data_IF_821094920235
#
_entry.id   IF_821094920235
#
_cell.length_a   1.000
_cell.length_b   1.000
_cell.length_c   1.000
_cell.angle_alpha   90.00
_cell.angle_beta   90.00
_cell.angle_gamma   90.00
#
_symmetry.space_group_name_H-M   'P 1'
#
loop_
_entity.id
_entity.type
_entity.pdbx_description
1 polymer ?
#
# COMPACT_ATOMS: atom_id res chain seq x y z
N UNK A 1 12.44 10.56 11.50
CA UNK A 1 11.53 11.08 12.46
C UNK A 1 10.35 11.78 11.53
N UNK A 2 8.99 11.72 11.87
CA UNK A 2 7.88 12.64 11.33
C UNK A 2 7.73 14.01 12.13
N UNK A 3 7.55 14.87 11.35
CA UNK A 3 7.13 16.46 11.65
C UNK A 3 6.46 17.05 10.95
N UNK A 4 5.15 17.23 11.76
CA UNK A 4 3.93 18.25 11.08
C UNK A 4 3.36 17.60 10.04
N UNK A 5 3.41 16.13 10.33
CA UNK A 5 2.73 15.71 8.78
C UNK A 5 0.74 16.09 8.58
N UNK A 6 0.90 16.59 7.82
CA UNK A 6 -0.91 16.96 7.36
C UNK A 6 -1.09 15.97 6.08
N UNK A 7 -1.97 14.84 6.44
CA UNK A 7 -2.00 14.25 5.27
C UNK A 7 -3.27 13.75 4.82
N UNK A 8 -4.18 13.78 3.83
CA UNK A 8 -5.92 13.71 3.77
C UNK A 8 -6.15 12.97 2.65
N UNK A 9 -5.95 11.69 3.05
CA UNK A 9 -6.89 10.55 2.09
C UNK A 9 -8.27 10.80 1.55
N UNK A 10 -8.43 10.82 0.08
CA UNK A 10 -9.76 10.78 0.09
C UNK A 10 -10.88 9.53 -0.33
N UNK A 11 -11.96 9.24 0.54
CA UNK A 11 -12.42 7.89 0.55
C UNK A 11 -12.54 6.95 -0.94
N UNK A 12 -12.78 6.12 -1.28
CA UNK A 12 -12.86 5.43 -2.50
C UNK A 12 -11.82 5.11 -3.53
N UNK A 13 -10.74 5.82 -3.48
CA UNK A 13 -9.15 5.54 -4.68
C UNK A 13 -8.32 5.02 -4.03
N UNK A 14 -7.18 4.74 -4.69
CA UNK A 14 -5.72 4.56 -4.57
C UNK A 14 -5.51 5.89 -4.52
N UNK A 15 -4.71 5.75 -3.16
CA UNK A 15 -3.75 6.80 -2.33
C UNK A 15 -2.26 6.68 -2.55
N UNK A 16 -1.63 7.16 -3.44
CA UNK A 16 0.10 6.97 -3.41
C UNK A 16 0.37 7.79 -2.01
N UNK A 17 1.37 7.49 -0.88
CA UNK A 17 2.05 7.61 -0.60
C UNK A 17 3.99 7.32 -0.45
N UNK A 18 3.83 8.54 -1.36
CA UNK A 18 5.55 8.33 -1.96
C UNK A 18 6.59 8.86 -1.08
N UNK A 19 8.01 8.89 -1.16
CA UNK A 19 9.55 9.08 -0.49
C UNK A 19 10.26 8.04 -0.61
N UNK A 20 11.70 8.38 -0.32
CA UNK A 20 12.84 8.13 -0.39
C UNK A 20 12.71 7.22 1.18
N UNK A 21 13.71 5.51 0.98
CA UNK A 21 14.02 5.01 2.29
C UNK A 21 14.57 6.13 2.87
N UNK A 22 13.71 5.78 4.84
CA UNK A 22 14.04 6.80 5.68
C UNK A 22 13.14 8.02 5.98
N UNK A 23 12.48 8.05 4.90
CA UNK A 23 11.83 9.36 4.86
C UNK A 23 10.41 9.91 5.72
N UNK A 24 9.97 8.22 6.25
CA UNK A 24 9.00 8.44 7.26
C UNK A 24 7.73 7.93 7.24
N UNK A 25 7.94 6.84 5.80
CA UNK A 25 6.27 6.34 5.19
C UNK A 25 6.01 5.24 5.61
N UNK A 26 6.73 4.02 6.55
CA UNK A 26 6.56 2.95 7.39
C UNK A 26 5.60 3.13 8.68
N UNK A 27 6.64 4.47 8.99
CA UNK A 27 6.44 5.36 10.59
C UNK A 27 4.73 5.76 10.49
N UNK A 28 4.81 6.92 9.35
CA UNK A 28 3.42 7.06 9.29
C UNK A 28 2.36 6.29 9.35
N UNK A 29 2.64 5.28 8.86
CA UNK A 29 1.28 3.54 8.44
C UNK A 29 1.05 3.01 9.53
N UNK A 30 2.38 3.12 10.98
CA UNK A 30 2.10 2.61 12.06
C UNK A 30 1.67 3.32 12.59
N UNK A 31 1.27 4.60 12.53
CA UNK A 31 0.79 5.59 13.64
C UNK A 31 -0.57 5.57 13.20
N UNK A 32 -1.11 4.79 11.72
CA UNK A 32 -2.51 5.28 11.55
C UNK A 32 -2.68 3.85 11.81
N UNK A 33 -2.14 2.87 12.13
CA UNK A 33 -2.39 1.38 12.89
C UNK A 33 -2.71 1.77 14.34
N UNK A 34 -2.50 2.15 14.99
CA UNK A 34 -1.96 2.90 16.25
C UNK A 34 -1.22 1.93 17.04
N UNK A 35 0.08 1.03 16.23
CA UNK A 35 1.29 0.60 16.29
C UNK A 35 2.54 1.42 16.70
N UNK A 36 2.39 2.81 16.70
CA UNK A 36 3.12 3.86 16.60
C UNK A 36 2.36 5.09 17.45
N UNK A 37 2.46 5.73 18.87
CA UNK A 37 1.68 6.75 19.10
C UNK A 37 2.59 8.12 18.72
N UNK A 38 2.06 8.81 17.83
CA UNK A 38 2.27 9.86 17.75
C UNK A 38 2.91 10.98 18.93
N UNK A 39 3.92 12.09 19.04
CA UNK A 39 4.66 12.85 20.20
C UNK A 39 3.19 13.96 20.44
N UNK A 40 2.34 14.35 19.87
CA UNK A 40 1.74 15.49 19.06
C UNK A 40 1.26 15.16 17.71
N UNK A 41 -0.33 16.16 18.02
CA UNK A 41 -1.47 15.91 16.82
C UNK A 41 -2.17 14.58 17.29
N UNK A 42 -3.34 14.34 15.97
CA UNK A 42 -3.83 13.46 16.31
C UNK A 42 -3.75 12.60 14.48
N UNK A 43 -4.59 11.34 14.89
CA UNK A 43 -4.70 10.44 13.18
C UNK A 43 -6.45 10.36 13.76
N UNK A 44 -6.33 10.44 12.21
CA UNK A 44 -8.08 10.45 12.27
C UNK A 44 -8.14 9.24 11.13
N UNK A 45 -9.14 8.36 11.40
CA UNK A 45 -9.72 7.06 10.19
C UNK A 45 -11.49 7.13 9.96
N UNK A 46 -11.23 7.09 9.09
CA UNK A 46 -12.67 6.78 8.85
C UNK A 46 -13.57 8.27 8.71
N UNK A 47 -13.08 9.45 8.92
CA UNK A 47 -13.74 10.48 9.71
C UNK A 47 -13.44 10.39 11.24
N UNK A 48 -12.92 9.42 11.98
CA UNK A 48 -13.26 9.52 13.15
C UNK A 48 -11.67 9.40 13.72
N UNK A 49 -11.22 10.42 14.93
CA UNK A 49 -10.09 10.24 15.67
C UNK A 49 -9.89 9.14 16.11
N UNK A 50 -8.67 8.49 16.15
CA UNK A 50 -7.88 7.06 16.55
C UNK A 50 -7.17 7.30 18.32
N UNK A 51 -8.51 6.76 18.71
CA UNK A 51 -8.12 7.45 20.13
C UNK A 51 -8.30 5.41 21.01
N UNK A 52 -8.03 5.28 22.39
CA UNK A 52 -8.02 4.17 22.60
C UNK A 52 -9.35 3.54 23.08
N UNK A 53 -10.78 4.14 22.78
CA UNK A 53 -11.93 3.97 22.77
C UNK A 53 -12.66 3.73 21.55
N UNK A 54 -11.91 4.27 20.53
CA UNK A 54 -12.81 4.10 18.80
C UNK A 54 -11.25 3.35 17.90
N UNK A 55 -10.36 2.81 18.53
CA UNK A 55 -9.20 1.98 18.18
C UNK A 55 -9.89 0.42 17.69
N UNK A 56 -10.31 0.10 18.61
CA UNK A 56 -10.82 -1.04 17.63
C UNK A 56 -12.02 -1.37 16.92
N UNK A 57 -13.02 -0.63 16.98
CA UNK A 57 -14.27 -0.47 15.87
C UNK A 57 -13.17 -0.26 14.69
N UNK A 58 -12.35 1.05 14.56
CA UNK A 58 -12.00 1.52 13.26
C UNK A 58 -10.90 0.73 12.81
N UNK A 59 -9.80 -0.20 13.73
CA UNK A 59 -8.81 -1.28 12.61
C UNK A 59 -9.87 -2.20 12.55
N UNK A 60 -11.00 -2.86 12.78
CA UNK A 60 -11.91 -3.99 12.47
C UNK A 60 -12.46 -3.61 11.25
N UNK A 61 -12.49 -2.20 10.81
CA UNK A 61 -12.39 -1.56 9.15
C UNK A 61 -11.48 -1.10 8.64
N UNK A 62 -10.31 -1.49 9.24
CA UNK A 62 -8.76 -1.62 8.45
C UNK A 62 -8.24 -2.40 8.03
N UNK A 63 -7.68 -3.13 6.78
CA UNK A 63 -7.16 -3.98 6.42
C UNK A 63 -5.38 -3.29 6.51
N UNK A 64 -4.28 -4.35 6.73
CA UNK A 64 -3.40 -3.79 6.04
C UNK A 64 -2.34 -4.98 6.00
N UNK A 65 -1.36 -4.71 5.34
CA UNK A 65 -0.27 -5.36 4.81
C UNK A 65 1.57 -4.50 5.30
N UNK A 66 2.40 -4.55 6.36
CA UNK A 66 3.25 -3.70 6.92
C UNK A 66 4.11 -4.82 6.73
N UNK A 67 5.51 -4.06 5.94
CA UNK A 67 6.78 -4.84 6.29
C UNK A 67 6.52 -5.95 5.61
N UNK A 68 6.54 -7.38 6.08
CA UNK A 68 6.19 -8.32 4.97
C UNK A 68 5.26 -9.11 5.27
N UNK A 69 5.03 -10.41 4.10
CA UNK A 69 3.49 -10.99 4.11
C UNK A 69 3.84 -11.95 5.11
N UNK A 70 2.92 -11.98 6.82
CA UNK A 70 2.92 -12.56 7.44
C UNK A 70 1.92 -13.80 7.23
N UNK A 71 2.47 -15.02 7.04
CA UNK A 71 2.18 -16.04 6.72
C UNK A 71 2.54 -17.61 7.28
N UNK A 72 1.76 -18.28 8.12
CA UNK A 72 2.56 -19.30 8.48
C UNK A 72 2.76 -20.39 7.29
N UNK A 73 4.40 -20.42 6.86
CA UNK A 73 5.17 -21.13 5.86
C UNK A 73 4.65 -23.12 5.53
N UNK A 74 4.26 -23.25 6.69
CA UNK A 74 4.05 -24.43 6.75
C UNK A 74 2.31 -25.23 6.50
N UNK A 75 1.87 -23.93 6.81
CA UNK A 75 0.21 -23.80 6.50
C UNK A 75 -0.15 -23.94 4.65
N UNK A 76 -1.22 -24.05 4.64
CA UNK A 76 -1.84 -23.58 2.99
C UNK A 76 -2.07 -22.37 3.04
N UNK A 77 -2.50 -21.14 2.25
CA UNK A 77 -3.30 -20.03 2.15
C UNK A 77 -4.52 -20.16 2.87
N UNK A 78 -5.48 -21.30 2.56
CA UNK A 78 -6.87 -21.91 3.14
C UNK A 78 -6.64 -21.33 4.57
N UNK A 79 -5.77 -22.80 5.24
CA UNK A 79 -5.40 -22.23 6.80
C UNK A 79 -4.77 -21.34 7.54
N UNK A 80 -4.40 -20.44 6.07
CA UNK A 80 -4.10 -19.20 7.14
C UNK A 80 -4.82 -18.00 7.20
N UNK A 81 -5.93 -18.05 5.91
CA UNK A 81 -6.97 -17.38 5.76
C UNK A 81 -8.10 -17.80 6.96
N UNK A 82 -8.03 -18.89 7.27
CA UNK A 82 -8.36 -19.56 8.64
C UNK A 82 -8.75 -18.93 9.85
N UNK A 83 -7.53 -19.28 10.06
CA UNK A 83 -6.99 -18.49 11.33
C UNK A 83 -6.83 -16.78 11.64
N UNK A 84 -6.69 -15.86 10.65
CA UNK A 84 -7.23 -14.14 10.36
C UNK A 84 -8.41 -14.20 10.73
N UNK A 85 -9.56 -15.32 9.97
CA UNK A 85 -10.88 -15.27 9.85
C UNK A 85 -11.55 -15.24 10.94
N UNK A 86 -10.91 -16.55 12.13
CA UNK A 86 -11.46 -16.70 13.55
C UNK A 86 -11.05 -15.59 14.34
N UNK A 87 -9.63 -14.93 13.74
CA UNK A 87 -9.37 -13.58 14.63
C UNK A 87 -9.97 -12.36 14.63
N UNK A 88 -10.69 -12.39 13.25
CA UNK A 88 -11.42 -11.40 12.89
C UNK A 88 -12.85 -10.97 13.78
N UNK A 89 -13.00 -12.78 13.61
CA UNK A 89 -14.83 -13.25 13.71
C UNK A 89 -15.72 -12.79 12.49
N UNK A 90 -14.78 -13.30 11.44
CA UNK A 90 -15.84 -12.62 10.16
C UNK A 90 -16.07 -14.35 9.53
N UNK A 91 -16.91 -14.13 9.00
CA UNK A 91 -17.70 -15.63 8.45
C UNK A 91 -16.28 -15.99 7.68
N UNK A 92 -16.45 -17.82 7.25
CA UNK A 92 -15.13 -18.30 6.67
C UNK A 92 -15.86 -17.85 4.68
N UNK A 93 -16.97 -18.24 4.69
CA UNK A 93 -17.56 -17.94 3.28
C UNK A 93 -16.66 -16.57 2.58
N UNK A 94 -15.67 -15.48 3.15
CA UNK A 94 -15.35 -14.85 3.11
C UNK A 94 -14.34 -15.28 2.16
N UNK A 95 -13.37 -16.07 2.49
CA UNK A 95 -12.12 -16.91 1.70
C UNK A 95 -12.27 -17.17 0.40
N UNK A 96 -13.80 -17.44 0.32
CA UNK A 96 -13.38 -17.60 -1.01
C UNK A 96 -13.71 -16.17 -1.60
N UNK A 97 -13.85 -15.36 -1.42
CA UNK A 97 -14.36 -14.08 -2.14
C UNK A 97 -12.81 -13.26 -2.27
N UNK A 98 -12.14 -12.96 -0.90
CA UNK A 98 -9.97 -12.91 -1.17
C UNK A 98 -9.66 -13.99 -1.56
N UNK A 99 -9.65 -14.52 -1.87
CA UNK A 99 -8.80 -15.74 -2.97
C UNK A 99 -8.90 -15.20 -4.25
N UNK A 100 -10.65 -15.15 -4.28
CA UNK A 100 -10.98 -14.61 -5.88
C UNK A 100 -10.43 -13.50 -6.62
N UNK A 101 -10.32 -12.38 -5.42
CA UNK A 101 -9.73 -10.95 -5.66
C UNK A 101 -8.13 -11.29 -5.85
N UNK A 102 -7.38 -12.16 -5.42
CA UNK A 102 -6.22 -11.96 -5.24
C UNK A 102 -5.89 -13.19 -6.64
N UNK A 103 -6.56 -13.62 -6.82
CA UNK A 103 -6.52 -14.86 -7.97
C UNK A 103 -5.37 -15.96 -7.13
N UNK A 104 -5.60 -16.36 -6.57
CA UNK A 104 -4.76 -17.50 -5.61
C UNK A 104 -6.14 -18.87 -5.30
N UNK A 105 -7.33 -18.75 -6.07
CA UNK A 105 -8.10 -19.98 -6.03
C UNK A 105 -7.45 -21.23 -6.15
N UNK A 106 -6.97 -21.56 -7.21
CA UNK A 106 -6.25 -22.45 -7.46
C UNK A 106 -4.91 -23.40 -6.91
N UNK A 107 -4.47 -22.16 -6.53
CA UNK A 107 -3.60 -22.97 -5.65
C UNK A 107 -3.39 -22.31 -3.48
N UNK A 108 -5.17 -22.66 -3.58
CA UNK A 108 -5.28 -22.26 -1.66
C UNK A 108 -4.92 -23.75 -1.10
N UNK A 109 -4.64 -24.83 -1.71
CA UNK A 109 -4.23 -25.77 -0.65
C UNK A 109 -3.03 -26.04 -1.10
N UNK A 110 -2.25 -24.95 -1.11
CA UNK A 110 -0.90 -25.09 -1.28
C UNK A 110 -0.13 -24.51 -0.16
N UNK A 111 1.12 -25.01 -0.05
CA UNK A 111 1.38 -24.26 1.20
C UNK A 111 2.24 -23.14 0.66
N UNK A 112 2.39 -22.42 1.76
CA UNK A 112 2.65 -21.31 1.70
C UNK A 112 3.99 -21.11 1.52
N UNK A 113 5.27 -22.26 2.01
CA UNK A 113 6.05 -21.95 1.98
C UNK A 113 6.58 -22.21 0.58
N UNK A 114 6.25 -22.61 -0.43
CA UNK A 114 6.14 -22.80 -1.76
C UNK A 114 5.65 -21.80 -2.80
N UNK A 115 5.25 -20.48 -2.18
CA UNK A 115 4.46 -19.50 -3.02
C UNK A 115 5.67 -18.78 -3.34
N UNK A 116 5.96 -18.33 -4.68
CA UNK A 116 6.67 -17.21 -4.92
C UNK A 116 6.39 -15.84 -4.10
N UNK A 117 7.38 -14.75 -4.35
CA UNK A 117 7.41 -13.65 -3.18
C UNK A 117 5.95 -12.99 -3.80
N UNK A 118 5.71 -13.20 -5.45
CA UNK A 118 4.62 -12.18 -5.50
C UNK A 118 2.86 -13.14 -5.11
N UNK A 119 2.70 -14.21 -4.93
CA UNK A 119 1.89 -15.06 -4.23
C UNK A 119 2.14 -14.87 -2.85
N UNK A 120 3.30 -14.36 -1.85
CA UNK A 120 2.98 -14.44 -0.65
C UNK A 120 2.47 -13.28 -0.11
N UNK A 121 2.93 -12.02 -1.21
CA UNK A 121 2.17 -10.57 -1.27
C UNK A 121 1.25 -10.55 -1.45
N UNK A 122 0.37 -11.18 -3.01
CA UNK A 122 -1.35 -11.96 -3.01
C UNK A 122 -2.11 -12.02 -1.67
N UNK A 123 -1.48 -13.30 -0.91
CA UNK A 123 -1.66 -13.78 0.52
C UNK A 123 -2.27 -13.03 1.58
N UNK A 124 -0.97 -12.19 1.66
CA UNK A 124 -0.98 -10.93 2.75
C UNK A 124 -2.07 -9.74 2.36
N UNK A 125 -1.96 -9.71 1.40
CA UNK A 125 -3.91 -8.74 0.79
C UNK A 125 -4.88 -9.39 1.17
N UNK A 126 -5.23 -10.76 0.69
CA UNK A 126 -6.12 -11.87 1.02
C UNK A 126 -6.53 -11.23 2.45
N UNK A 127 -5.20 -11.76 3.54
CA UNK A 127 -5.47 -11.50 5.12
C UNK A 127 -6.27 -9.63 5.22
N UNK A 128 -5.80 -9.03 4.52
CA UNK A 128 -6.09 -7.65 4.81
C UNK A 128 -7.51 -7.45 4.58
N UNK A 129 -8.02 -8.42 3.29
CA UNK A 129 -9.46 -7.52 2.78
C UNK A 129 -10.29 -8.56 3.38
N UNK A 130 -10.05 -9.75 4.54
CA UNK A 130 -11.28 -10.82 5.17
C UNK A 130 -11.86 -9.78 6.11
N UNK A 131 -13.28 -9.48 5.86
CA UNK A 131 -13.98 -8.52 7.10
C UNK A 131 -14.25 -7.26 6.00
N UNK A 132 -14.08 -7.27 4.57
CA UNK A 132 -14.63 -6.02 3.75
C UNK A 132 -14.13 -4.94 4.73
N UNK A 133 -13.05 -4.42 4.48
CA UNK A 133 -12.44 -3.40 5.05
C UNK A 133 -12.80 -2.03 4.58
N UNK A 134 -12.70 -0.85 4.95
CA UNK A 134 -13.41 -0.15 4.03
C UNK A 134 -11.69 1.35 3.96
N UNK A 135 -10.59 1.07 4.92
CA UNK A 135 -9.33 1.34 4.06
C UNK A 135 -8.52 -0.03 4.12
N UNK A 136 -7.61 -0.07 3.33
CA UNK A 136 -6.43 -0.89 2.74
C UNK A 136 -5.13 -0.01 3.37
N UNK A 137 -4.18 -0.57 4.01
CA UNK A 137 -2.94 0.06 4.24
C UNK A 137 -1.66 -0.78 3.57
N UNK A 138 -1.34 -0.35 2.69
CA UNK A 138 -0.38 -1.56 1.91
C UNK A 138 1.23 -1.03 1.98
N UNK A 139 2.26 -1.70 2.79
CA UNK A 139 3.52 -0.87 2.79
C UNK A 139 4.09 -1.44 1.92
N UNK A 140 4.92 -1.06 1.16
CA UNK A 140 5.61 -0.77 -0.40
C UNK A 140 5.39 -2.29 -0.66
N UNK A 141 3.97 -2.82 -1.54
CA UNK A 141 3.48 -4.09 -1.70
C UNK A 141 4.23 -4.80 -3.01
N UNK A 142 4.62 -3.75 -3.75
CA UNK A 142 5.65 -4.44 -5.41
C UNK A 142 7.00 -4.49 -4.66
N UNK A 143 7.78 -4.23 -3.50
CA UNK A 143 9.04 -4.47 -2.63
C UNK A 143 9.73 -5.71 -3.12
N UNK A 144 10.86 -5.97 -4.55
CA UNK A 144 11.23 -7.53 -4.25
C UNK A 144 10.82 -7.98 -5.26
N UNK A 145 9.74 -8.06 -5.87
CA UNK A 145 8.82 -8.54 -7.27
C UNK A 145 9.77 -8.17 -8.53
N UNK A 146 9.46 -9.25 -9.56
CA UNK A 146 10.01 -9.09 -10.68
C UNK A 146 9.10 -8.22 -11.67
N UNK A 147 9.80 -8.13 -12.80
CA UNK A 147 8.87 -7.27 -13.59
C UNK A 147 7.40 -7.24 -14.14
N UNK A 148 6.62 -8.48 -13.80
CA UNK A 148 5.77 -9.35 -14.07
C UNK A 148 4.93 -9.43 -12.53
N UNK A 149 5.56 -9.78 -11.94
CA UNK A 149 5.01 -9.48 -10.28
C UNK A 149 4.67 -8.00 -10.04
N UNK A 150 5.50 -7.59 -10.40
CA UNK A 150 5.10 -5.38 -10.20
C UNK A 150 3.66 -5.39 -11.10
N UNK A 151 3.89 -5.72 -12.64
CA UNK A 151 2.47 -5.67 -13.50
C UNK A 151 0.95 -6.07 -12.70
N UNK A 152 1.33 -7.03 -12.19
CA UNK A 152 0.08 -8.29 -11.80
C UNK A 152 -0.35 -7.26 -10.38
N UNK A 153 0.39 -6.78 -9.52
CA UNK A 153 0.46 -6.24 -8.05
C UNK A 153 -0.02 -4.54 -8.41
N UNK A 154 0.24 -4.28 -9.31
CA UNK A 154 -0.78 -3.32 -9.98
C UNK A 154 -2.04 -2.91 -10.34
N UNK A 155 -2.12 -4.12 -10.84
CA UNK A 155 -3.48 -4.10 -11.21
C UNK A 155 -4.45 -5.02 -10.66
N UNK A 156 -3.92 -5.79 -9.77
CA UNK A 156 -4.98 -6.04 -8.52
C UNK A 156 -4.93 -4.82 -7.73
N UNK A 157 -4.08 -3.70 -6.96
CA UNK A 157 -4.38 -2.69 -6.59
C UNK A 157 -5.29 -1.57 -7.02
N UNK A 158 -5.01 -1.48 -8.47
CA UNK A 158 -5.87 -0.32 -9.32
C UNK A 158 -7.13 -0.65 -8.90
N UNK A 159 -8.09 -2.27 -9.42
CA UNK A 159 -9.13 -2.44 -9.39
C UNK A 159 -9.87 -2.63 -8.07
N UNK A 160 -8.80 -2.69 -6.91
CA UNK A 160 -9.50 -2.56 -5.47
C UNK A 160 -10.60 -2.01 -5.10
N UNK A 161 -10.36 -0.68 -5.40
CA UNK A 161 -11.77 0.45 -4.84
C UNK A 161 -12.93 0.08 -5.32
N UNK A 162 -12.80 -0.86 -6.94
CA UNK A 162 -14.08 -0.84 -8.03
C UNK A 162 -14.27 -2.49 -7.34
N UNK A 163 -13.69 -2.92 -6.77
CA UNK A 163 -13.85 -4.75 -6.44
C UNK A 163 -14.47 -4.83 -5.28
N UNK A 164 -13.91 -3.70 -4.44
CA UNK A 164 -14.47 -4.10 -2.69
C UNK A 164 -14.89 -2.50 -2.13
N UNK A 165 -15.08 -1.47 -2.89
CA UNK A 165 -15.42 0.07 -2.40
C UNK A 165 -13.96 0.12 -0.70
N UNK A 166 -13.02 0.13 -1.32
CA UNK A 166 -12.07 0.19 0.13
C UNK A 166 -11.46 1.27 -0.71
N UNK A 167 -11.02 2.61 0.25
CA UNK A 167 -9.83 3.10 0.13
C UNK A 167 -8.32 2.63 0.16
N UNK A 168 -7.32 2.73 -0.94
CA UNK A 168 -6.31 1.71 -0.65
C UNK A 168 -4.98 3.13 -0.17
N UNK A 169 -4.58 3.03 0.44
CA UNK A 169 -3.32 3.71 0.85
C UNK A 169 -2.05 3.03 0.92
N UNK A 170 -1.50 3.30 -0.28
CA UNK A 170 0.18 2.68 -0.96
C UNK A 170 0.89 3.64 -0.63
N UNK A 171 2.49 2.99 -0.29
CA UNK A 171 3.44 3.21 -0.35
C UNK A 171 3.98 2.64 -1.07
N UNK A 172 5.45 3.44 -1.82
CA UNK A 172 6.20 3.10 -2.47
C UNK A 172 7.41 4.18 -2.72
N UNK A 173 8.95 3.93 -2.68
CA UNK A 173 10.15 4.78 -2.67
C UNK A 173 9.87 5.15 -4.25
N UNK A 174 9.38 4.50 -5.55
CA UNK A 174 9.53 4.59 -6.90
C UNK A 174 8.17 5.35 -7.25
N UNK A 175 8.08 6.55 -7.42
CA UNK A 175 7.01 7.10 -8.14
C UNK A 175 6.46 6.97 -9.33
N UNK A 176 7.01 6.33 -10.18
CA UNK A 176 7.03 5.81 -11.68
C UNK A 176 6.21 4.72 -11.48
N UNK A 177 6.30 3.84 -10.48
CA UNK A 177 5.31 2.46 -9.90
C UNK A 177 4.08 2.92 -9.71
N UNK A 178 3.88 4.41 -8.99
CA UNK A 178 2.67 4.98 -8.66
C UNK A 178 1.60 5.17 -9.48
N UNK A 179 2.72 6.22 -10.55
CA UNK A 179 1.81 6.88 -11.75
C UNK A 179 0.86 6.19 -12.24
N UNK A 180 0.88 4.82 -12.52
CA UNK A 180 0.09 3.88 -12.92
C UNK A 180 -1.49 3.56 -12.14
N UNK A 181 -1.59 3.32 -11.20
CA UNK A 181 -1.80 3.47 -10.09
C UNK A 181 -3.02 4.20 -8.87
N UNK A 182 -2.18 5.59 -9.07
CA UNK A 182 -2.70 6.14 -8.27
C UNK A 182 -3.38 7.50 -8.95
N UNK A 183 -4.33 7.92 -7.91
CA UNK A 183 -5.06 9.24 -8.83
C UNK A 183 -4.50 10.85 -7.98
N UNK A 184 -4.10 10.22 -6.61
CA UNK A 184 -3.71 11.01 -5.69
C UNK A 184 -2.64 11.09 -5.10
N UNK A 185 -1.44 11.73 -4.34
CA UNK A 185 -0.17 11.01 -4.43
C UNK A 185 0.09 12.40 -3.30
N UNK A 186 0.81 11.97 -1.89
CA UNK A 186 1.59 12.91 -0.96
C UNK A 186 2.96 11.99 -1.04
N UNK A 187 3.68 12.81 -0.69
CA UNK A 187 5.22 13.74 -1.37
C UNK A 187 5.91 13.45 0.16
N UNK A 188 6.66 12.44 1.04
CA UNK A 188 7.06 12.81 1.83
C UNK A 188 8.76 12.79 2.01
N UNK A 189 9.48 13.89 2.37
CA UNK A 189 11.18 13.49 2.66
C UNK A 189 11.08 14.29 4.08
N UNK A 190 12.58 13.59 4.97
CA UNK A 190 12.70 13.64 6.13
C UNK A 190 11.67 13.90 7.15
N UNK A 191 10.54 13.44 6.66
CA UNK A 191 9.38 13.06 7.86
C UNK A 191 8.39 14.69 7.47
N UNK A 192 8.86 15.51 6.43
CA UNK A 192 7.70 16.70 6.28
C UNK A 192 6.97 15.89 4.86
N UNK A 193 5.55 16.35 4.63
CA UNK A 193 5.54 16.63 3.46
C UNK A 193 5.26 17.62 2.88
N UNK A 194 6.12 17.29 1.19
CA UNK A 194 6.96 18.05 0.46
C UNK A 194 5.29 19.02 -0.54
N UNK A 195 4.40 17.65 -1.25
CA UNK A 195 3.31 17.92 -1.83
C UNK A 195 2.09 16.81 -1.29
N UNK A 196 1.18 17.40 -1.33
CA UNK A 196 -0.53 16.63 -1.39
C UNK A 196 -1.03 17.39 -2.58
N UNK A 197 -1.62 16.30 -3.40
CA UNK A 197 -2.48 16.32 -4.33
C UNK A 197 -2.75 15.84 -5.84
N UNK A 198 -3.99 16.16 -6.35
CA UNK A 198 -3.58 14.84 -7.93
C UNK A 198 -2.43 14.64 -8.64
N UNK A 199 -2.35 13.59 -8.90
CA UNK A 199 -0.59 13.23 -9.70
C UNK A 199 -0.58 14.42 -10.92
N UNK A 200 -1.79 14.44 -11.24
CA UNK A 200 -1.29 15.24 -12.79
C UNK A 200 -1.21 16.64 -12.38
N UNK A 201 -1.27 16.91 -10.96
CA UNK A 201 -0.44 18.97 -10.41
C UNK A 201 0.70 18.08 -10.66
N UNK A 202 1.36 17.06 -9.76
CA UNK A 202 2.83 17.02 -9.70
C UNK A 202 3.48 16.69 -10.80
N UNK A 203 2.60 16.13 -12.21
CA UNK A 203 3.67 15.65 -13.71
C UNK A 203 3.76 16.49 -14.32
N UNK A 204 2.73 18.17 -14.11
CA UNK A 204 2.74 19.90 -14.56
C UNK A 204 4.06 20.22 -14.07
N UNK A 205 4.30 20.08 -13.08
CA UNK A 205 5.47 20.43 -12.32
C UNK A 205 6.78 19.99 -12.62
N UNK A 206 6.99 18.80 -12.09
CA UNK A 206 7.93 17.77 -13.31
C UNK A 206 8.19 18.41 -14.26
N UNK A 207 7.61 17.91 -15.24
CA UNK A 207 7.84 18.55 -16.26
C UNK A 207 8.86 19.95 -16.63
N UNK A 208 9.82 20.11 -15.92
CA UNK A 208 11.07 20.78 -16.02
C UNK A 208 12.02 20.42 -17.83
N UNK A 209 11.91 21.04 -18.52
CA UNK A 209 12.47 20.73 -20.05
C UNK A 209 14.26 20.48 -19.28
N UNK A 210 14.61 19.12 -19.83
CA UNK A 210 16.31 19.06 -19.68
C UNK A 210 17.03 19.33 -21.04
N UNK A 211 17.42 20.34 -21.31
CA UNK A 211 17.78 20.87 -22.87
C UNK A 211 19.40 20.06 -22.58
N UNK A 212 19.52 19.26 -22.74
CA UNK A 212 21.07 18.67 -22.79
C UNK A 212 21.72 19.31 -24.12
N UNK A 213 22.58 20.09 -24.26
CA UNK A 213 23.45 20.90 -25.22
C UNK A 213 24.51 20.06 -25.28
N UNK A 214 24.89 19.02 -26.40
CA UNK A 214 25.58 18.22 -26.71
C UNK A 214 26.98 19.22 -27.54
N UNK A 215 27.77 19.70 -26.93
CA UNK A 215 28.86 20.61 -27.53
C UNK A 215 29.74 19.41 -28.40
N UNK A 216 29.49 19.51 -29.40
CA UNK A 216 30.56 18.77 -30.03
C UNK A 216 31.91 18.88 -29.78
N UNK A 217 32.54 17.86 -30.15
CA UNK A 217 33.98 18.64 -29.83
C UNK A 217 34.68 19.42 -31.18
N UNK A 218 35.27 20.33 -30.84
CA UNK A 218 35.88 21.27 -31.86
C UNK A 218 36.93 20.17 -32.67
N UNK A 219 36.48 19.77 -33.93
CA UNK A 219 37.59 19.50 -34.29
C UNK A 219 38.81 20.44 -35.20
N UNK A 220 39.54 20.52 -34.32
CA UNK A 220 41.04 21.43 -34.72
C UNK A 220 40.86 21.13 -35.90
N UNK A 221 41.83 22.05 -36.92
CA UNK A 221 42.07 21.82 -38.03
C UNK A 221 43.45 21.43 -38.02
N UNK A 222 43.76 20.33 -38.70
CA UNK A 222 45.62 20.10 -39.05
C UNK A 222 45.13 20.49 -40.78
#
# INVERSE_FOLDING_TARGET
MVHNLDLHVRQVCVYGFSGPNGAGKSTSMKMLLGLVHPTAGSVALLGRTLTERTRLELLRQTGSLIESPSGYLHLTAQENLEIVTDLKGVPYKDIDRVLEIVHLQADRKRKVGQYSLGMKQRLGIAMALLGSPRLLILDEPTNGLDPAGIQEMRALIHDMPDACGATVLISSHLLGEMEQIVRQVGIINHGQLLFEGPLAELQRHSRGNVVLRLLAPDRGAA
#
